data_IF_226582067238
#
_entry.id   IF_226582067238
#
_cell.length_a   1.000
_cell.length_b   1.000
_cell.length_c   1.000
_cell.angle_alpha   90.00
_cell.angle_beta   90.00
_cell.angle_gamma   90.00
#
_symmetry.space_group_name_H-M   'P 1'
#
loop_
_entity.id
_entity.type
_entity.pdbx_description
1 polymer ?
#
# COMPACT_ATOMS: atom_id res chain seq x y z
N UNK A 1 4.13 12.55 6.91
CA UNK A 1 2.50 11.52 6.03
C UNK A 1 2.83 10.76 7.37
N UNK A 2 3.50 8.92 6.81
CA UNK A 2 3.49 7.72 7.04
C UNK A 2 3.70 8.39 9.09
N UNK A 3 4.28 8.69 9.79
CA UNK A 3 4.63 9.30 11.32
C UNK A 3 3.39 9.89 11.41
N UNK A 4 3.05 10.66 11.15
CA UNK A 4 1.69 12.03 11.48
C UNK A 4 0.39 11.29 11.17
N UNK A 5 0.04 10.76 10.48
CA UNK A 5 -1.40 10.12 10.05
C UNK A 5 -1.18 8.59 9.77
N UNK A 6 -0.23 7.77 9.63
CA UNK A 6 -0.29 6.02 9.85
C UNK A 6 0.36 5.74 10.47
N UNK A 7 1.29 6.02 11.70
CA UNK A 7 1.81 5.30 13.41
C UNK A 7 2.77 4.75 12.39
N UNK A 8 3.52 5.65 11.72
CA UNK A 8 4.94 4.62 11.17
C UNK A 8 5.99 4.30 11.86
N UNK A 9 6.35 5.19 13.54
CA UNK A 9 7.27 4.99 14.07
C UNK A 9 6.62 3.78 15.06
N UNK A 10 5.39 3.27 15.27
CA UNK A 10 4.80 2.35 15.76
C UNK A 10 4.69 0.91 15.15
N UNK A 11 4.78 1.14 13.96
CA UNK A 11 4.90 -0.02 13.10
C UNK A 11 5.88 -0.25 12.15
N UNK A 12 7.05 0.13 11.79
CA UNK A 12 8.30 0.00 11.20
C UNK A 12 8.60 -1.61 11.59
N UNK A 13 8.71 -1.42 12.56
CA UNK A 13 9.57 -3.15 13.12
C UNK A 13 7.86 -4.20 13.02
N UNK A 14 6.60 -4.07 13.08
CA UNK A 14 6.00 -4.96 13.14
C UNK A 14 4.88 -4.75 11.39
N UNK A 15 5.76 -4.31 10.71
CA UNK A 15 4.96 -4.13 9.21
C UNK A 15 4.16 -5.30 8.54
N UNK A 16 3.00 -5.36 7.98
CA UNK A 16 2.64 -5.94 7.39
C UNK A 16 2.77 -5.86 5.66
N UNK A 17 2.29 -7.18 5.45
CA UNK A 17 2.20 -7.08 3.63
C UNK A 17 1.03 -6.36 3.14
N UNK A 18 -0.09 -6.61 3.55
CA UNK A 18 -1.62 -6.16 3.25
C UNK A 18 -2.13 -5.68 4.73
N UNK A 19 -3.20 -4.64 4.27
CA UNK A 19 -4.15 -4.00 5.19
C UNK A 19 -4.83 -4.69 6.28
N UNK A 20 -5.04 -5.98 5.78
CA UNK A 20 -6.17 -7.04 6.65
C UNK A 20 -5.11 -8.01 7.20
N UNK A 21 -4.36 -8.10 7.38
CA UNK A 21 -3.19 -8.91 7.82
C UNK A 21 -3.93 -9.16 8.92
N UNK A 22 -3.88 -8.59 9.74
CA UNK A 22 -4.31 -8.34 11.17
C UNK A 22 -5.63 -8.46 12.05
N UNK A 23 -6.60 -8.31 10.87
CA UNK A 23 -7.99 -7.80 10.82
C UNK A 23 -8.45 -8.99 11.60
N UNK A 24 -8.15 -10.15 11.95
CA UNK A 24 -8.54 -11.14 12.92
C UNK A 24 -8.90 -11.07 14.39
N UNK A 25 -7.70 -9.80 14.66
CA UNK A 25 -7.49 -9.67 15.82
C UNK A 25 -8.07 -8.52 16.39
N UNK A 26 -8.60 -8.01 15.53
CA UNK A 26 -9.51 -6.65 16.02
C UNK A 26 -11.31 -7.01 16.27
N UNK A 27 -11.74 -6.86 17.25
CA UNK A 27 -12.92 -6.82 17.74
C UNK A 27 -13.76 -5.51 17.55
N UNK A 28 -13.61 -4.83 16.28
CA UNK A 28 -14.75 -4.01 16.01
C UNK A 28 -15.16 -2.92 16.82
N UNK A 29 -14.17 -2.70 17.54
CA UNK A 29 -15.06 -1.38 18.59
C UNK A 29 -14.51 -0.25 17.59
N UNK A 30 -15.30 0.74 18.40
CA UNK A 30 -15.42 2.45 17.55
C UNK A 30 -14.10 3.11 18.00
N UNK A 31 -12.92 3.36 16.92
CA UNK A 31 -11.38 3.83 16.94
C UNK A 31 -11.87 5.55 17.68
N UNK A 32 -13.00 6.30 17.10
CA UNK A 32 -13.41 7.67 16.95
C UNK A 32 -12.55 8.49 18.15
N UNK A 33 -13.04 7.77 19.40
CA UNK A 33 -12.53 8.06 20.80
C UNK A 33 -11.24 7.64 21.30
N UNK A 34 -10.42 6.58 20.47
CA UNK A 34 -9.52 5.82 20.80
C UNK A 34 -8.22 6.47 21.02
N UNK A 35 -8.06 6.49 22.36
CA UNK A 35 -6.51 7.45 22.37
C UNK A 35 -5.27 6.16 21.88
N UNK A 36 -4.80 5.91 21.12
CA UNK A 36 -3.22 5.17 20.17
C UNK A 36 -2.19 5.84 21.37
N UNK A 37 -2.22 7.43 21.76
CA UNK A 37 -0.73 7.92 22.14
C UNK A 37 -0.77 6.96 23.47
N UNK A 38 -2.09 6.25 24.69
CA UNK A 38 -1.93 6.28 25.63
C UNK A 38 -2.00 4.63 25.73
N UNK A 39 -2.48 3.70 24.67
CA UNK A 39 -2.58 2.83 24.53
C UNK A 39 -1.86 1.76 25.08
N UNK A 40 -0.27 1.85 25.18
CA UNK A 40 0.57 1.34 25.96
C UNK A 40 1.12 -0.11 24.56
N UNK A 41 0.67 0.76 23.65
CA UNK A 41 1.50 -0.58 22.53
C UNK A 41 2.89 0.15 22.45
N UNK A 42 4.16 -0.73 22.55
CA UNK A 42 5.61 -0.79 22.05
C UNK A 42 5.56 -2.32 21.42
N UNK A 43 6.30 -1.34 20.47
CA UNK A 43 6.98 -1.88 19.38
C UNK A 43 8.05 -3.53 19.75
N UNK A 44 9.17 -3.05 20.86
CA UNK A 44 9.84 -3.85 21.30
C UNK A 44 9.54 -4.81 22.73
N UNK A 45 10.02 -6.10 22.84
CA UNK A 45 10.20 -6.66 24.08
C UNK A 45 11.11 -5.87 24.96
N UNK A 46 10.52 -5.39 25.94
CA UNK A 46 11.24 -4.90 27.01
C UNK A 46 12.86 -5.96 27.30
N UNK A 47 14.03 -5.44 27.30
CA UNK A 47 14.97 -5.49 27.67
C UNK A 47 15.51 -5.81 29.11
N UNK A 48 14.92 -6.65 29.58
CA UNK A 48 15.41 -7.10 31.39
C UNK A 48 13.88 -7.44 31.93
N UNK A 49 12.26 -7.61 31.35
CA UNK A 49 11.76 -8.61 32.25
C UNK A 49 11.85 -10.00 32.49
N UNK A 50 12.15 -10.11 33.59
CA UNK A 50 12.70 -11.74 33.89
C UNK A 50 11.72 -12.65 33.64
N UNK A 51 12.42 -13.89 33.09
CA UNK A 51 11.65 -15.06 32.15
C UNK A 51 10.65 -15.32 32.84
N UNK A 52 9.62 -15.36 34.11
CA UNK A 52 8.77 -15.89 34.62
C UNK A 52 7.94 -15.12 35.58
N UNK A 53 7.44 -13.64 34.98
CA UNK A 53 6.38 -12.87 35.37
C UNK A 53 4.92 -13.18 34.34
N UNK A 54 3.85 -13.47 34.63
CA UNK A 54 3.10 -13.17 34.18
C UNK A 54 2.30 -11.93 33.92
N UNK A 55 2.90 -11.14 33.34
CA UNK A 55 2.51 -9.44 32.99
C UNK A 55 1.11 -9.69 32.41
N UNK A 56 0.19 -9.11 32.90
CA UNK A 56 -1.51 -8.99 32.33
C UNK A 56 -1.18 -8.47 31.02
N UNK A 57 -0.95 -7.54 30.81
CA UNK A 57 -0.69 -6.49 29.50
C UNK A 57 0.66 -6.18 29.09
N UNK A 58 0.62 -6.51 28.08
CA UNK A 58 1.61 -5.62 26.90
C UNK A 58 3.38 -6.74 26.70
N UNK A 59 2.87 -7.93 26.08
CA UNK A 59 3.82 -8.20 25.51
C UNK A 59 3.69 -8.48 23.94
N UNK A 60 4.65 -7.71 23.48
CA UNK A 60 4.99 -8.63 22.15
C UNK A 60 3.96 -9.89 21.38
N UNK A 61 3.23 -9.61 20.82
CA UNK A 61 2.94 -11.15 20.26
C UNK A 61 1.72 -11.13 20.98
N UNK A 62 1.09 -11.23 22.10
CA UNK A 62 0.51 -10.90 22.88
C UNK A 62 -1.03 -10.79 22.68
N UNK A 63 -2.06 -11.59 22.89
CA UNK A 63 -3.43 -11.05 22.56
C UNK A 63 -3.88 -9.87 22.27
N UNK A 64 -3.67 -9.01 23.57
CA UNK A 64 -4.02 -7.57 23.57
C UNK A 64 -3.48 -6.61 23.11
N UNK A 65 -1.87 -7.09 22.53
CA UNK A 65 -0.69 -6.60 21.71
C UNK A 65 -1.06 -6.57 19.74
N UNK A 66 -1.99 -7.56 19.92
CA UNK A 66 -1.88 -8.39 18.59
C UNK A 66 -3.54 -7.20 18.21
N UNK A 67 -4.26 -7.16 18.94
CA UNK A 67 -5.48 -6.12 18.83
C UNK A 67 -5.53 -4.54 18.66
N UNK A 68 -4.18 -4.01 19.50
CA UNK A 68 -3.82 -2.90 19.27
C UNK A 68 -3.11 -2.94 18.12
N UNK A 69 -2.18 -3.43 17.29
CA UNK A 69 -1.75 -3.58 16.06
C UNK A 69 -3.27 -3.88 15.37
N UNK A 70 -3.87 -4.24 15.14
CA UNK A 70 -5.19 -4.51 14.20
C UNK A 70 -5.58 -3.11 14.14
N UNK A 71 -5.91 -2.30 15.55
CA UNK A 71 -6.46 -1.21 15.71
C UNK A 71 -5.68 -0.11 14.76
N UNK A 72 -4.54 -0.30 14.14
CA UNK A 72 -4.13 0.76 13.71
C UNK A 72 -3.64 0.16 12.27
N UNK A 73 -3.77 -0.74 11.85
CA UNK A 73 -4.51 -1.00 10.71
C UNK A 73 -5.88 -0.85 10.32
N UNK A 74 -6.64 -0.57 10.66
CA UNK A 74 -7.81 -0.44 10.62
C UNK A 74 -7.98 1.12 10.39
N UNK A 75 -7.40 2.29 11.54
CA UNK A 75 -7.53 3.45 11.35
C UNK A 75 -6.75 4.04 10.18
N UNK A 76 -5.39 3.55 9.73
CA UNK A 76 -4.78 3.38 8.20
C UNK A 76 -6.11 3.23 7.66
N UNK A 77 -6.56 2.17 7.45
CA UNK A 77 -7.77 1.62 6.18
C UNK A 77 -8.99 2.96 6.36
N UNK A 78 -9.17 3.48 7.38
CA UNK A 78 -10.59 4.40 7.29
C UNK A 78 -9.92 5.31 6.91
N UNK A 79 -8.56 5.81 7.25
CA UNK A 79 -8.31 7.39 7.40
C UNK A 79 -7.69 7.43 5.76
N UNK A 80 -6.94 6.52 4.88
CA UNK A 80 -7.10 6.12 3.64
C UNK A 80 -8.20 6.24 2.36
N UNK A 81 -9.34 5.43 3.20
CA UNK A 81 -10.24 5.37 2.12
C UNK A 81 -11.00 6.61 2.44
N UNK A 82 -11.02 7.66 3.85
CA UNK A 82 -11.50 8.83 3.88
C UNK A 82 -11.07 9.96 3.23
N UNK A 83 -9.51 10.02 2.69
CA UNK A 83 -8.87 11.04 2.14
C UNK A 83 -7.96 10.73 0.70
N UNK A 84 -8.32 9.80 0.04
CA UNK A 84 -7.45 8.92 -1.04
C UNK A 84 -8.39 9.77 -2.52
N UNK A 85 -9.57 10.88 -2.17
CA UNK A 85 -9.62 12.17 -2.91
C UNK A 85 -9.42 13.14 -2.68
N UNK A 86 -8.86 13.62 -1.30
CA UNK A 86 -9.14 14.42 -0.75
C UNK A 86 -7.59 14.51 0.40
N UNK A 87 -6.60 14.38 -0.40
CA UNK A 87 -4.76 14.32 0.44
C UNK A 87 -5.02 15.57 0.94
N UNK A 88 -5.31 16.74 0.37
CA UNK A 88 -4.89 18.43 0.83
C UNK A 88 -6.27 18.30 2.15
N UNK A 89 -6.66 17.54 1.94
CA UNK A 89 -7.59 17.44 3.24
C UNK A 89 -6.80 16.98 4.48
N UNK A 90 -6.35 16.29 4.60
CA UNK A 90 -5.32 15.16 5.29
C UNK A 90 -4.03 16.15 5.67
N UNK A 91 -3.71 16.84 4.59
CA UNK A 91 -2.32 17.55 4.69
C UNK A 91 -2.35 18.74 5.57
N UNK A 92 -3.68 19.44 5.14
CA UNK A 92 -4.32 20.84 6.14
C UNK A 92 -3.75 22.26 4.92
N UNK A 93 -4.02 22.81 5.02
CA UNK A 93 -3.68 24.15 4.37
C UNK A 93 -2.58 24.52 4.29
N UNK A 94 -1.42 24.40 4.93
CA UNK A 94 0.00 25.54 4.68
C UNK A 94 0.49 23.89 3.68
N UNK A 95 0.80 22.71 4.28
CA UNK A 95 1.57 21.47 3.42
C UNK A 95 0.68 21.46 2.23
N UNK A 96 -0.32 21.58 2.12
CA UNK A 96 -1.57 21.72 0.31
C UNK A 96 -0.83 22.09 -0.78
N UNK A 97 -0.62 23.74 -0.26
CA UNK A 97 -0.01 24.45 -1.31
C UNK A 97 1.05 23.60 -1.85
N UNK A 98 2.54 23.70 -1.22
CA UNK A 98 3.43 23.18 -1.01
C UNK A 98 3.32 21.66 -1.75
N UNK A 99 2.50 20.77 -1.31
CA UNK A 99 2.60 19.60 -2.19
C UNK A 99 1.85 19.67 -3.30
N UNK A 100 1.12 20.74 -3.46
CA UNK A 100 0.52 21.41 -5.08
C UNK A 100 1.95 21.30 -6.03
N UNK A 101 2.79 22.27 -5.56
CA UNK A 101 3.66 22.66 -6.04
C UNK A 101 4.85 21.97 -6.67
N UNK A 102 5.27 21.13 -5.56
CA UNK A 102 6.04 19.94 -5.58
C UNK A 102 5.45 19.12 -6.90
N UNK A 103 4.22 18.42 -6.74
CA UNK A 103 3.71 17.44 -7.96
C UNK A 103 4.10 18.06 -9.41
N UNK A 104 3.28 19.20 -9.61
CA UNK A 104 3.46 20.02 -10.40
C UNK A 104 5.11 20.16 -11.11
N UNK A 105 6.25 20.20 -10.08
CA UNK A 105 7.27 20.36 -10.08
C UNK A 105 7.77 19.11 -11.23
N UNK A 106 7.61 18.31 -9.88
CA UNK A 106 7.92 16.56 -10.40
C UNK A 106 7.11 16.09 -11.40
N UNK A 107 6.13 16.37 -12.01
CA UNK A 107 5.42 16.02 -13.53
C UNK A 107 6.15 16.55 -14.63
N UNK A 108 6.56 18.28 -14.47
CA UNK A 108 6.80 19.00 -14.98
C UNK A 108 8.59 18.24 -15.55
N UNK A 109 8.99 18.05 -14.71
CA UNK A 109 10.63 17.30 -14.86
C UNK A 109 10.87 16.22 -14.98
N UNK A 110 9.49 15.00 -15.37
CA UNK A 110 9.72 14.22 -15.37
C UNK A 110 9.09 13.93 -16.80
N UNK A 111 9.05 15.07 -17.66
CA UNK A 111 8.72 15.32 -18.90
C UNK A 111 6.85 14.26 -19.12
N UNK A 112 6.13 14.39 -17.91
CA UNK A 112 4.81 13.81 -17.69
C UNK A 112 4.68 12.76 -17.52
N UNK A 113 5.79 11.82 -16.83
CA UNK A 113 5.78 10.54 -16.89
C UNK A 113 4.26 10.12 -16.02
N UNK A 114 4.30 11.01 -14.43
CA UNK A 114 2.97 10.30 -13.66
C UNK A 114 1.67 10.75 -14.30
N UNK A 115 1.57 11.80 -15.38
CA UNK A 115 0.40 11.95 -15.99
C UNK A 115 0.15 10.54 -17.01
N UNK A 116 0.86 10.26 -17.54
CA UNK A 116 0.82 9.75 -18.53
C UNK A 116 0.63 8.06 -17.85
N UNK A 117 1.02 7.75 -17.56
CA UNK A 117 1.08 6.61 -16.48
C UNK A 117 -0.81 6.25 -15.78
N UNK A 118 -1.18 7.45 -15.15
CA UNK A 118 -2.25 7.87 -14.24
C UNK A 118 -3.20 7.66 -15.34
N UNK A 119 -2.58 8.27 -17.08
CA UNK A 119 -4.02 7.51 -18.08
C UNK A 119 -4.12 6.44 -18.07
N UNK A 120 -3.06 5.43 -18.25
CA UNK A 120 -2.96 4.17 -18.51
C UNK A 120 -3.62 3.33 -17.56
N UNK A 121 -3.57 3.74 -15.74
CA UNK A 121 -4.06 3.47 -14.84
C UNK A 121 -6.13 3.84 -15.11
N UNK A 122 -6.64 4.84 -15.32
CA UNK A 122 -7.63 5.40 -15.63
C UNK A 122 -8.30 4.20 -16.52
N UNK A 123 -7.83 3.78 -17.44
CA UNK A 123 -8.10 3.44 -18.89
C UNK A 123 -9.02 2.47 -18.58
N UNK A 124 -7.48 1.26 -17.53
CA UNK A 124 -7.90 0.34 -16.83
C UNK A 124 -8.89 -0.32 -15.55
N UNK A 125 -9.29 1.36 -15.26
CA UNK A 125 -9.77 1.00 -13.92
C UNK A 125 -11.69 1.80 -14.52
N UNK A 126 -11.53 1.59 -16.29
CA UNK A 126 -13.11 2.26 -16.36
C UNK A 126 -13.65 1.30 -17.24
N UNK A 127 -12.57 -0.52 -16.93
CA UNK A 127 -13.04 -1.50 -17.99
C UNK A 127 -13.25 -2.68 -16.84
N UNK A 128 -14.92 -2.97 -17.10
CA UNK A 128 -15.34 -3.45 -16.07
C UNK A 128 -14.75 -4.95 -15.76
N UNK A 129 -14.26 -5.42 -16.07
CA UNK A 129 -13.12 -6.99 -16.19
C UNK A 129 -11.64 -7.14 -15.53
N UNK A 130 -11.09 -5.23 -15.27
CA UNK A 130 -10.31 -5.17 -15.25
C UNK A 130 -10.08 -4.87 -13.60
N UNK A 131 -9.10 -4.89 -12.98
CA UNK A 131 -8.26 -4.57 -11.70
C UNK A 131 -7.25 -3.97 -11.70
N UNK A 132 -6.81 -2.89 -11.16
CA UNK A 132 -5.61 -2.41 -10.76
C UNK A 132 -5.25 -2.73 -9.53
N UNK A 133 -4.08 -3.64 -9.49
CA UNK A 133 -3.19 -3.71 -8.19
C UNK A 133 -1.81 -3.51 -8.04
N UNK A 134 -1.31 -3.11 -6.85
CA UNK A 134 -0.22 -2.56 -6.35
C UNK A 134 0.71 -3.32 -5.93
N UNK A 135 1.80 -3.98 -6.23
CA UNK A 135 2.81 -4.69 -5.45
C UNK A 135 4.52 -4.03 -5.45
N UNK A 136 4.89 -3.04 -4.44
CA UNK A 136 6.33 -2.42 -4.00
C UNK A 136 6.98 -3.10 -2.71
N UNK A 137 8.05 -2.71 -3.09
CA UNK A 137 9.21 -3.59 -1.88
C UNK A 137 9.60 -2.41 -1.05
N UNK A 138 8.55 -1.36 -1.15
CA UNK A 138 8.41 -0.60 -0.04
C UNK A 138 7.33 -1.02 1.61
N UNK A 139 7.69 -0.78 2.62
CA UNK A 139 7.09 -1.42 3.80
C UNK A 139 5.57 -0.49 3.00
N UNK A 140 4.20 -1.41 4.05
CA UNK A 140 3.12 -1.32 3.47
C UNK A 140 2.67 0.32 4.60
N UNK A 141 2.95 0.92 5.63
CA UNK A 141 2.64 1.87 5.87
C UNK A 141 3.16 3.45 5.09
N UNK A 142 4.28 3.40 4.46
CA UNK A 142 5.14 4.32 3.32
C UNK A 142 4.74 4.25 2.25
N UNK A 143 4.23 2.83 1.72
CA UNK A 143 4.11 2.70 0.76
C UNK A 143 2.56 3.71 0.27
N UNK A 144 1.59 3.30 1.05
CA UNK A 144 0.10 3.91 1.15
C UNK A 144 0.41 5.39 1.40
N UNK A 145 1.11 5.96 2.10
CA UNK A 145 1.59 7.73 2.02
C UNK A 145 1.93 7.95 0.64
N UNK A 146 3.03 6.71 0.16
CA UNK A 146 3.30 7.62 -1.08
C UNK A 146 2.33 7.30 -2.61
N UNK A 147 1.10 6.65 -2.29
CA UNK A 147 0.16 6.43 -2.66
C UNK A 147 -0.55 7.79 -3.23
N UNK A 148 -1.14 8.33 -1.68
CA UNK A 148 -1.57 8.99 -1.49
C UNK A 148 -1.36 10.58 -2.17
N UNK A 149 0.00 10.92 -1.76
CA UNK A 149 0.75 11.99 -2.46
C UNK A 149 1.12 12.15 -3.96
N UNK A 150 1.19 10.95 -4.52
CA UNK A 150 1.05 10.67 -5.76
C UNK A 150 -0.33 10.65 -6.64
N UNK A 151 -1.37 11.04 -5.62
CA UNK A 151 -2.77 11.06 -6.27
C UNK A 151 -3.31 9.68 -6.78
N UNK A 152 -2.97 8.65 -6.55
CA UNK A 152 -3.06 7.27 -6.68
C UNK A 152 -3.81 6.56 -5.88
N UNK A 153 -4.61 7.41 -4.77
CA UNK A 153 -5.78 6.41 -3.90
C UNK A 153 -6.72 6.72 -4.53
N UNK A 154 -7.42 6.66 -5.91
CA UNK A 154 -8.25 6.42 -6.52
C UNK A 154 -8.74 5.58 -7.24
N UNK A 155 -7.11 5.13 -8.00
CA UNK A 155 -6.99 4.42 -8.66
C UNK A 155 -6.39 2.56 -7.68
N UNK A 156 -6.22 3.13 -6.55
CA UNK A 156 -5.69 1.64 -6.25
C UNK A 156 -6.52 1.68 -4.56
N UNK A 157 -7.81 0.78 -4.73
CA UNK A 157 -8.43 0.52 -3.34
C UNK A 157 -7.21 0.09 -2.61
N UNK A 158 -7.29 0.46 -1.15
CA UNK A 158 -6.17 0.12 -0.06
C UNK A 158 -5.84 -1.38 -0.23
N UNK A 159 -7.06 -2.36 -0.69
CA UNK A 159 -7.10 -4.08 -0.36
C UNK A 159 -5.90 -4.24 -1.47
N UNK A 160 -6.27 -3.66 -2.51
CA UNK A 160 -5.58 -3.71 -3.69
C UNK A 160 -3.96 -3.52 -3.38
N UNK A 161 -3.39 -3.39 -2.60
CA UNK A 161 -2.17 -3.10 -2.07
C UNK A 161 -1.11 -3.74 -1.45
N UNK A 162 -0.29 -4.58 -1.72
CA UNK A 162 0.67 -5.36 -1.34
C UNK A 162 2.14 -4.86 -1.57
N UNK A 163 3.06 -5.06 0.06
CA UNK A 163 4.49 -5.11 0.29
C UNK A 163 5.29 -6.34 0.39
N UNK A 164 5.65 -6.20 -0.73
CA UNK A 164 6.90 -7.58 -0.95
C UNK A 164 8.22 -7.46 -0.25
N UNK A 165 7.86 -6.49 0.46
CA UNK A 165 9.20 -5.90 2.07
C UNK A 165 9.89 -7.22 2.51
N UNK A 166 8.91 -7.78 3.33
CA UNK A 166 9.12 -9.27 3.85
C UNK A 166 8.85 -10.34 2.97
N UNK A 167 7.95 -10.76 2.30
CA UNK A 167 8.07 -11.73 1.44
C UNK A 167 8.78 -12.05 0.18
N UNK A 168 8.91 -10.50 -0.53
CA UNK A 168 8.77 -10.65 -2.21
C UNK A 168 7.86 -10.94 -2.92
N UNK A 169 8.02 -10.08 -3.92
CA UNK A 169 6.99 -10.39 -5.01
C UNK A 169 6.53 -11.23 -5.58
N UNK A 170 7.22 -12.82 -5.84
CA UNK A 170 6.38 -13.62 -6.16
C UNK A 170 5.31 -14.32 -5.05
N UNK A 171 5.88 -14.23 -4.23
CA UNK A 171 5.03 -14.55 -2.75
C UNK A 171 3.74 -13.72 -2.90
N UNK A 172 3.77 -12.06 -2.83
CA UNK A 172 2.94 -11.17 -3.35
C UNK A 172 1.63 -11.65 -4.04
N UNK A 173 2.27 -12.07 -5.36
CA UNK A 173 1.59 -12.73 -6.54
C UNK A 173 1.28 -13.84 -6.46
N UNK A 174 1.34 -14.68 -5.83
CA UNK A 174 0.74 -15.88 -5.23
C UNK A 174 -0.65 -16.16 -4.26
N UNK A 175 -0.68 -14.82 -3.30
CA UNK A 175 -1.70 -14.01 -2.57
C UNK A 175 -2.50 -13.25 -3.38
N UNK A 176 -2.18 -12.67 -4.75
CA UNK A 176 -3.27 -12.31 -5.57
C UNK A 176 -3.81 -13.15 -6.17
N UNK A 177 -3.16 -13.91 -6.78
CA UNK A 177 -3.92 -15.06 -7.49
C UNK A 177 -5.16 -16.04 -6.88
N UNK A 178 -4.28 -16.35 -5.18
CA UNK A 178 -5.42 -16.98 -4.36
C UNK A 178 -6.30 -15.70 -3.80
N UNK A 179 -6.55 -14.57 -4.28
CA UNK A 179 -7.73 -13.54 -4.11
C UNK A 179 -8.36 -13.75 -5.22
N UNK A 180 -8.07 -13.16 -6.45
CA UNK A 180 -8.90 -12.83 -7.40
C UNK A 180 -9.05 -14.47 -8.70
N UNK A 181 -8.52 -15.65 -8.19
CA UNK A 181 -8.89 -16.72 -8.78
C UNK A 181 -7.89 -17.21 -9.74
N UNK A 182 -7.16 -18.35 -10.73
CA UNK A 182 -6.52 -18.92 -11.13
C UNK A 182 -6.90 -18.46 -12.80
N UNK A 183 -8.10 -18.22 -12.97
CA UNK A 183 -9.34 -18.15 -14.43
C UNK A 183 -9.00 -16.62 -15.26
N UNK A 184 -8.31 -15.64 -13.63
CA UNK A 184 -8.00 -14.21 -14.25
C UNK A 184 -6.55 -14.52 -15.47
N UNK A 185 -6.55 -13.35 -16.29
CA UNK A 185 -5.16 -13.01 -16.85
C UNK A 185 -4.49 -11.92 -15.72
N UNK A 186 -3.04 -12.36 -15.54
CA UNK A 186 -2.16 -11.81 -14.72
C UNK A 186 -1.56 -11.03 -15.63
N UNK A 187 -1.43 -9.80 -15.76
CA UNK A 187 -0.29 -8.86 -16.41
C UNK A 187 0.79 -8.07 -15.12
N UNK A 188 2.00 -8.37 -15.59
CA UNK A 188 2.86 -7.90 -14.70
C UNK A 188 3.21 -6.30 -15.31
N UNK A 189 3.27 -5.44 -14.74
CA UNK A 189 3.65 -4.06 -15.22
C UNK A 189 5.00 -3.99 -14.55
N UNK A 190 6.41 -3.46 -14.97
CA UNK A 190 7.52 -3.16 -13.64
C UNK A 190 8.56 -2.66 -14.42
N UNK A 191 9.51 -2.46 -13.71
CA UNK A 191 10.86 -1.75 -14.22
C UNK A 191 11.52 -2.60 -14.01
N UNK A 192 11.84 -3.39 -13.30
CA UNK A 192 12.76 -4.30 -12.23
C UNK A 192 12.56 -6.13 -12.41
N UNK A 193 13.86 -6.31 -11.93
CA UNK A 193 14.12 -7.87 -12.12
C UNK A 193 13.61 -8.68 -11.63
N UNK A 194 13.27 -7.86 -10.08
CA UNK A 194 12.42 -9.19 -8.79
C UNK A 194 11.32 -9.22 -9.52
N UNK A 195 9.91 -8.32 -10.37
CA UNK A 195 9.13 -8.81 -10.97
C UNK A 195 9.03 -9.45 -11.99
N UNK A 196 9.82 -9.44 -12.72
CA UNK A 196 9.92 -9.77 -14.03
C UNK A 196 10.19 -11.54 -13.82
N UNK A 197 11.65 -11.70 -13.21
CA UNK A 197 11.61 -13.16 -12.52
C UNK A 197 10.46 -13.67 -11.92
N UNK A 198 9.31 -13.03 -11.13
CA UNK A 198 8.50 -13.90 -10.53
C UNK A 198 7.15 -13.56 -11.41
N UNK A 199 7.28 -13.05 -12.25
CA UNK A 199 6.09 -12.95 -13.55
C UNK A 199 6.32 -14.14 -14.51
N UNK A 200 7.69 -14.48 -14.33
CA UNK A 200 8.26 -15.68 -15.31
C UNK A 200 8.04 -16.54 -14.66
N UNK A 201 8.29 -16.82 -13.71
CA UNK A 201 8.09 -18.28 -12.50
C UNK A 201 6.31 -18.82 -12.71
N UNK A 202 5.59 -17.20 -12.46
CA UNK A 202 4.07 -18.00 -12.32
C UNK A 202 3.43 -17.62 -13.73
N UNK A 203 4.30 -17.42 -14.97
CA UNK A 203 4.33 -17.74 -16.22
C UNK A 203 2.86 -16.56 -16.95
N UNK A 204 3.26 -15.48 -16.06
CA UNK A 204 2.66 -14.27 -16.35
C UNK A 204 3.07 -13.21 -17.42
N UNK A 205 2.53 -12.42 -18.27
CA UNK A 205 2.56 -11.97 -19.54
C UNK A 205 3.29 -10.60 -18.86
N UNK A 206 4.56 -10.51 -18.84
CA UNK A 206 5.44 -8.96 -18.42
C UNK A 206 5.66 -7.75 -19.31
N UNK A 207 4.94 -6.82 -18.86
CA UNK A 207 5.40 -5.52 -19.90
C UNK A 207 6.08 -4.96 -18.99
N UNK A 208 7.43 -4.33 -19.41
CA UNK A 208 8.87 -3.75 -19.13
C UNK A 208 7.83 -2.32 -19.59
N UNK A 209 8.52 -1.70 -17.91
CA UNK A 209 9.25 -0.52 -18.36
C UNK A 209 10.72 -0.04 -17.96
N UNK A 210 11.20 0.79 -19.15
CA UNK A 210 12.33 0.91 -19.25
C UNK A 210 12.39 2.49 -19.14
N UNK A 211 11.21 3.04 -20.19
CA UNK A 211 11.56 4.05 -20.92
C UNK A 211 10.53 4.94 -21.11
N UNK A 212 9.76 6.64 -21.30
CA UNK A 212 8.54 6.66 -21.71
C UNK A 212 7.92 5.91 -22.87
N UNK A 213 8.69 5.42 -23.70
CA UNK A 213 8.23 5.26 -24.69
C UNK A 213 7.17 3.50 -24.28
N UNK A 214 8.14 3.25 -23.46
CA UNK A 214 7.07 1.90 -23.05
C UNK A 214 5.94 2.29 -22.51
N UNK A 215 5.73 3.24 -21.81
CA UNK A 215 4.06 4.06 -21.45
C UNK A 215 3.75 4.11 -22.51
N UNK A 216 4.15 4.54 -23.24
CA UNK A 216 3.18 4.78 -24.63
C UNK A 216 3.01 4.13 -25.34
N UNK A 217 3.65 2.40 -25.38
CA UNK A 217 3.03 1.50 -25.91
C UNK A 217 2.27 0.75 -25.28
N UNK A 218 1.90 0.77 -23.84
CA UNK A 218 1.04 0.06 -22.82
C UNK A 218 0.04 1.33 -23.08
N UNK A 219 0.18 2.43 -22.99
CA UNK A 219 -1.32 3.75 -23.33
C UNK A 219 -1.76 2.96 -24.74
N UNK A 220 -1.10 3.14 -25.31
CA UNK A 220 -2.02 2.53 -27.01
C UNK A 220 -2.18 0.70 -27.13
N UNK A 221 -1.52 -0.23 -26.16
CA UNK A 221 -2.02 -1.37 -26.23
C UNK A 221 -3.24 -1.67 -25.92
N UNK A 222 -3.41 -0.35 -24.43
CA UNK A 222 -5.12 -0.12 -23.49
C UNK A 222 -5.96 0.08 -24.82
N UNK A 223 -5.31 1.70 -25.55
CA UNK A 223 -6.71 1.94 -26.28
C UNK A 223 -7.14 0.84 -27.29
N UNK A 224 -6.12 0.58 -28.01
CA UNK A 224 -6.46 -0.68 -29.14
C UNK A 224 -7.15 -2.11 -28.14
N UNK A 225 -7.22 -2.35 -26.86
CA UNK A 225 -8.01 -3.13 -26.33
C UNK A 225 -7.05 -4.93 -26.70
N UNK A 226 -5.86 -4.84 -26.75
CA UNK A 226 -4.90 -5.95 -26.72
C UNK A 226 -4.37 -6.17 -25.62
N UNK A 227 -4.41 -5.36 -24.58
CA UNK A 227 -4.55 -5.65 -23.57
C UNK A 227 -5.50 -5.59 -22.45
#
# INVERSE_FOLDING_TARGET
>A
MADAYFFFNDLEECDQVHIDDVSSDDNGQDLANYNFAADGFHTGTTQGAPPNICLPNGVRGGVDWMRKLAFRYRKIKDTYNTYRNNVGGLLGPQKREHWHQVRTDVDFETDNWHSLMLKCLNMISQRENCVNVLVTTTQLVPALAKVLLYNLGQIFPIENIYSANKIGKESCFERIVTRFGRKSTYVVVGDGQDEESAAKNLNFPFWRISSHSDIRSLHTALEMGFL
#
